data_IF_644386912568
#
_entry.id   IF_644386912568
#
_cell.length_a   1.000
_cell.length_b   1.000
_cell.length_c   1.000
_cell.angle_alpha   90.00
_cell.angle_beta   90.00
_cell.angle_gamma   90.00
#
_symmetry.space_group_name_H-M   'P 1'
#
loop_
_entity.id
_entity.type
_entity.pdbx_description
1 polymer ?
#
# COMPACT_ATOMS: atom_id res chain seq x y z
N UNK A 1 0.66 -11.19 34.80
CA UNK A 1 0.16 -10.52 34.24
C UNK A 1 0.76 -9.38 33.77
N UNK A 2 1.16 -9.02 32.81
CA UNK A 2 1.76 -7.68 32.58
C UNK A 2 1.97 -8.04 30.65
N UNK A 3 1.06 -7.73 29.84
CA UNK A 3 0.76 -7.24 28.44
C UNK A 3 2.11 -7.01 27.89
N UNK A 4 2.50 -8.01 26.90
CA UNK A 4 3.58 -7.78 25.86
C UNK A 4 3.03 -7.13 24.67
N UNK A 5 2.79 -6.08 24.78
CA UNK A 5 2.37 -5.46 23.93
C UNK A 5 2.46 -3.75 23.35
N UNK A 6 3.60 -3.86 23.29
CA UNK A 6 4.58 -2.43 23.16
C UNK A 6 4.51 -2.17 21.11
N UNK A 7 4.06 -1.39 20.75
CA UNK A 7 5.01 -1.31 19.25
C UNK A 7 6.50 -1.83 19.52
N UNK A 8 6.60 -3.05 18.63
CA UNK A 8 8.59 -3.34 18.32
C UNK A 8 9.50 -1.46 18.09
N UNK A 9 10.17 -1.90 18.21
CA UNK A 9 11.77 -1.05 17.94
C UNK A 9 11.53 -0.85 15.94
N UNK A 10 11.36 -2.16 15.35
CA UNK A 10 11.14 -2.13 14.18
C UNK A 10 10.02 -1.28 13.88
N UNK A 11 8.74 -1.66 14.13
CA UNK A 11 7.62 -0.66 13.88
C UNK A 11 7.75 0.93 13.92
N UNK A 12 8.39 0.72 15.05
CA UNK A 12 9.06 2.34 15.67
C UNK A 12 9.29 2.93 14.13
N UNK A 13 10.69 2.26 13.70
CA UNK A 13 11.73 2.51 12.93
C UNK A 13 10.65 2.75 11.36
N UNK A 14 9.84 1.82 11.43
CA UNK A 14 9.39 1.62 10.14
C UNK A 14 8.03 2.71 9.77
N UNK A 15 7.32 3.04 10.73
CA UNK A 15 6.76 4.37 11.10
C UNK A 15 7.25 5.66 10.86
N UNK A 16 8.61 5.70 11.62
CA UNK A 16 8.88 7.07 11.41
C UNK A 16 9.72 7.41 10.27
N UNK A 17 9.90 6.12 8.89
CA UNK A 17 10.15 6.41 8.10
C UNK A 17 9.19 6.58 6.96
N UNK A 18 7.46 6.08 7.52
CA UNK A 18 6.89 6.18 6.79
C UNK A 18 5.86 7.84 6.95
N UNK A 19 6.06 8.60 8.09
CA UNK A 19 6.42 9.17 8.04
C UNK A 19 6.82 10.85 7.74
N UNK A 20 8.15 10.43 7.36
CA UNK A 20 9.49 11.12 6.64
C UNK A 20 8.86 11.42 5.39
N UNK A 21 8.89 10.42 4.75
CA UNK A 21 8.61 9.75 2.98
C UNK A 21 7.05 10.67 2.30
N UNK A 22 5.98 10.73 3.62
CA UNK A 22 4.99 11.00 3.37
C UNK A 22 4.59 12.59 3.00
N UNK A 23 5.73 13.57 3.95
CA UNK A 23 5.98 14.57 4.21
C UNK A 23 6.85 15.29 2.90
N UNK A 24 6.83 14.37 2.16
CA UNK A 24 7.88 14.88 0.37
C UNK A 24 6.35 14.85 -0.47
N UNK A 25 5.69 14.02 -0.40
CA UNK A 25 4.16 14.42 -1.13
C UNK A 25 3.58 15.51 -0.54
N UNK A 26 2.98 16.09 -1.31
CA UNK A 26 1.67 16.62 -1.59
C UNK A 26 0.66 16.64 -0.99
N UNK A 27 -0.27 16.88 0.19
CA UNK A 27 -1.39 16.66 0.74
C UNK A 27 -2.25 15.96 -0.25
N UNK A 28 -2.84 16.61 -1.09
CA UNK A 28 -3.51 16.73 -2.30
C UNK A 28 -3.12 15.80 -3.22
N UNK A 29 -2.18 15.20 -2.89
CA UNK A 29 -1.48 13.39 -3.79
C UNK A 29 -2.34 12.25 -3.19
N UNK A 30 -2.54 11.17 -3.65
CA UNK A 30 -2.81 9.80 -3.07
C UNK A 30 -1.49 9.39 -3.16
N UNK A 31 -0.83 8.39 -2.53
CA UNK A 31 0.38 7.38 -2.34
C UNK A 31 -0.20 6.09 -3.09
N UNK A 32 0.83 5.34 -3.52
CA UNK A 32 0.51 4.26 -3.88
C UNK A 32 1.42 3.30 -3.58
N UNK A 33 0.86 2.86 -2.30
CA UNK A 33 2.07 1.46 -2.18
C UNK A 33 1.83 -0.54 -2.80
N UNK A 34 2.89 -0.54 -3.52
CA UNK A 34 2.88 -1.93 -4.18
C UNK A 34 3.97 -3.25 -3.29
N UNK A 35 2.98 -4.00 -3.08
CA UNK A 35 3.95 -5.19 -2.56
C UNK A 35 4.05 -5.97 -3.48
N UNK A 36 5.23 -6.45 -3.68
CA UNK A 36 5.67 -7.44 -4.36
C UNK A 36 6.15 -9.19 -4.30
N UNK A 37 5.38 -10.21 -4.21
CA UNK A 37 6.22 -11.24 -3.66
C UNK A 37 5.48 -11.89 -4.77
N UNK A 38 6.12 -13.64 -4.99
CA UNK A 38 6.15 -14.94 -5.85
C UNK A 38 4.95 -14.78 -6.92
N UNK A 39 3.68 -14.96 -6.23
CA UNK A 39 2.36 -15.12 -6.93
C UNK A 39 1.55 -14.37 -6.99
N UNK A 40 1.84 -13.15 -6.26
CA UNK A 40 0.33 -12.16 -6.01
C UNK A 40 0.90 -10.94 -5.18
N UNK A 41 0.37 -9.87 -6.09
CA UNK A 41 1.23 -8.93 -6.19
C UNK A 41 -0.27 -7.57 -5.64
N UNK A 42 0.21 -6.96 -4.79
CA UNK A 42 -0.78 -6.35 -4.25
C UNK A 42 -0.28 -4.54 -4.45
N UNK A 43 -1.47 -3.57 -5.20
CA UNK A 43 -1.49 -2.51 -5.08
C UNK A 43 -2.59 -1.76 -4.65
N UNK A 44 -1.79 -0.69 -3.53
CA UNK A 44 -3.57 -0.15 -2.46
C UNK A 44 -2.57 1.45 -2.68
N UNK A 45 -3.74 2.24 -3.28
CA UNK A 45 -4.16 3.45 -3.28
C UNK A 45 -3.69 4.30 -1.58
N UNK A 46 -3.52 4.92 -1.32
CA UNK A 46 -3.82 5.67 0.22
C UNK A 46 -3.76 6.75 0.40
N UNK A 47 -3.96 7.55 1.22
CA UNK A 47 -3.98 9.06 1.28
C UNK A 47 -2.86 9.57 2.58
N UNK A 48 -2.52 10.50 2.89
CA UNK A 48 -1.75 10.52 4.02
C UNK A 48 -1.58 9.91 5.38
N UNK A 49 -2.72 9.23 5.90
CA UNK A 49 -3.35 8.94 7.21
C UNK A 49 -3.02 7.45 6.61
N UNK A 50 -2.97 6.92 5.73
CA UNK A 50 -2.63 5.15 5.23
C UNK A 50 -4.28 5.01 4.81
N UNK A 51 -5.30 5.96 4.94
CA UNK A 51 -6.53 4.94 4.85
C UNK A 51 -6.24 4.41 3.11
N UNK A 52 -7.06 3.25 3.13
CA UNK A 52 -7.14 2.85 1.89
C UNK A 52 -8.18 3.88 1.22
N UNK A 53 -7.90 4.45 -0.29
CA UNK A 53 -8.92 5.07 -0.81
C UNK A 53 -9.04 3.80 -1.99
N UNK A 54 -8.41 2.86 -2.90
CA UNK A 54 -8.42 1.95 -3.04
C UNK A 54 -7.50 0.83 -3.37
N UNK A 55 -8.07 -0.87 -3.88
CA UNK A 55 -6.86 -1.14 -4.02
C UNK A 55 -7.49 -2.83 -4.75
N UNK A 56 -6.06 -3.32 -5.64
CA UNK A 56 -6.07 -4.42 -6.22
C UNK A 56 -5.09 -5.46 -6.33
N UNK A 57 -5.17 -6.58 -6.49
CA UNK A 57 -4.50 -7.73 -6.44
C UNK A 57 -4.62 -8.27 -7.66
N UNK A 58 -2.98 -8.63 -8.01
CA UNK A 58 -2.64 -9.14 -9.21
C UNK A 58 -2.09 -10.57 -8.92
N UNK A 59 -2.67 -12.06 -9.72
CA UNK A 59 -2.19 -12.95 -9.38
C UNK A 59 -1.34 -13.33 -10.99
N UNK A 60 0.08 -12.80 -10.35
CA UNK A 60 1.32 -12.79 -11.57
C UNK A 60 2.29 -12.74 -10.82
N UNK A 61 3.49 -12.97 -11.38
CA UNK A 61 4.99 -12.58 -11.17
C UNK A 61 5.09 -11.30 -11.08
N UNK A 62 5.93 -11.27 -10.24
CA UNK A 62 6.20 -9.33 -10.20
C UNK A 62 6.97 -8.80 -11.76
N UNK A 63 7.18 -9.01 -12.16
CA UNK A 63 8.30 -8.75 -13.24
C UNK A 63 7.01 -8.38 -14.44
N UNK A 64 5.42 -9.73 -14.26
CA UNK A 64 4.47 -9.34 -14.80
C UNK A 64 3.64 -8.83 -14.73
N UNK A 65 3.97 -7.38 -13.77
CA UNK A 65 2.72 -6.37 -13.13
C UNK A 65 2.55 -5.90 -13.79
N UNK A 66 3.74 -5.31 -14.56
CA UNK A 66 3.44 -3.55 -15.78
C UNK A 66 2.60 -3.74 -16.74
N UNK A 67 2.54 -5.26 -17.73
CA UNK A 67 1.18 -4.88 -18.58
C UNK A 67 0.29 -5.56 -17.85
N UNK A 68 0.13 -6.39 -16.93
CA UNK A 68 -1.14 -6.21 -15.92
C UNK A 68 -1.99 -4.99 -15.18
N UNK A 69 -1.15 -4.24 -15.28
CA UNK A 69 -1.61 -2.91 -14.38
C UNK A 69 -2.30 -2.22 -15.39
N UNK A 70 -1.06 -1.68 -16.64
CA UNK A 70 -1.45 -0.30 -17.84
C UNK A 70 -2.48 -1.02 -18.85
N UNK A 71 -2.42 -2.08 -18.92
CA UNK A 71 -3.01 -3.03 -19.54
C UNK A 71 -4.68 -2.71 -20.13
N UNK A 72 -5.73 -2.52 -21.00
CA UNK A 72 -6.64 -2.47 -21.65
C UNK A 72 -7.92 -2.69 -20.86
N UNK A 73 -7.68 -4.30 -19.99
CA UNK A 73 -8.45 -5.25 -19.34
C UNK A 73 -8.02 -4.37 -17.61
N UNK A 74 -7.86 -3.68 -17.62
CA UNK A 74 -7.96 -3.36 -16.09
C UNK A 74 -9.14 -3.75 -15.49
N UNK A 75 -8.97 -4.49 -14.26
CA UNK A 75 -10.71 -5.39 -13.54
C UNK A 75 -10.41 -3.73 -13.09
N UNK A 76 -11.76 -3.83 -12.47
CA UNK A 76 -12.03 -2.65 -11.73
C UNK A 76 -11.82 -2.50 -10.10
N UNK A 77 -11.43 -0.87 -10.03
CA UNK A 77 -10.41 -0.96 -8.50
C UNK A 77 -11.62 -0.97 -7.03
N UNK A 78 -11.40 -2.34 -6.13
CA UNK A 78 -12.17 -2.21 -5.21
C UNK A 78 -12.01 -0.93 -4.01
N UNK A 79 -12.80 -0.04 -4.29
CA UNK A 79 -12.75 1.10 -3.60
C UNK A 79 -12.94 0.78 -2.13
N UNK A 80 -11.69 1.65 -1.10
CA UNK A 80 -12.09 1.33 -0.02
C UNK A 80 -13.42 1.51 0.50
N UNK A 81 -13.92 1.04 1.92
CA UNK A 81 -14.90 1.56 2.28
C UNK A 81 -15.05 3.02 2.65
N UNK A 82 -15.38 3.80 2.83
CA UNK A 82 -15.64 5.34 3.75
C UNK A 82 -16.01 5.02 4.69
N UNK A 83 -14.84 4.88 5.25
CA UNK A 83 -14.82 4.78 7.44
C UNK A 83 -14.95 6.53 7.47
#
# INVERSE_FOLDING_TARGET
MGNGGGVSRGDRNRNARLTRLRALVPVGNAIVGIDLADAKQMVVVTDHDSKVLARRTFRCRAWDLGPRWTGPRSVPWRRGSPV
#
